data_IF_252481514632
#
_entry.id   IF_252481514632
#
_cell.length_a   1.000
_cell.length_b   1.000
_cell.length_c   1.000
_cell.angle_alpha   90.00
_cell.angle_beta   90.00
_cell.angle_gamma   90.00
#
_symmetry.space_group_name_H-M   'P 1'
#
loop_
_entity.id
_entity.type
_entity.pdbx_description
1 polymer ?
#
# COMPACT_ATOMS: atom_id res chain seq x y z
N UNK A 1 15.78 -0.07 -17.18
CA UNK A 1 14.62 -0.32 -15.90
C UNK A 1 13.72 -1.32 -16.19
N UNK A 2 13.58 -2.27 -15.78
CA UNK A 2 12.90 -3.30 -16.72
C UNK A 2 11.18 -3.14 -16.31
N UNK A 3 10.24 -2.88 -17.04
CA UNK A 3 9.43 -2.40 -17.06
C UNK A 3 8.44 -3.50 -16.00
N UNK A 4 8.57 -4.75 -15.80
CA UNK A 4 8.52 -4.81 -14.31
C UNK A 4 8.55 -4.33 -12.50
N UNK A 5 9.87 -3.76 -13.00
CA UNK A 5 9.92 -2.77 -11.40
C UNK A 5 8.71 -1.72 -12.16
N UNK A 6 8.03 -1.30 -12.44
CA UNK A 6 7.33 0.03 -13.19
C UNK A 6 5.54 -0.74 -12.53
N UNK A 7 5.72 -1.96 -13.32
CA UNK A 7 4.60 -2.68 -13.11
C UNK A 7 4.23 -3.01 -11.38
N UNK A 8 5.28 -3.52 -10.75
CA UNK A 8 5.42 -4.04 -9.24
C UNK A 8 4.70 -2.19 -8.60
N UNK A 9 5.92 -1.48 -8.40
CA UNK A 9 5.14 -0.22 -7.68
C UNK A 9 4.35 -0.08 -8.24
N UNK A 10 3.80 0.12 -9.34
CA UNK A 10 2.44 0.57 -9.56
C UNK A 10 1.19 -0.39 -8.90
N UNK A 11 1.44 -1.65 -9.26
CA UNK A 11 0.08 -2.73 -8.27
C UNK A 11 0.56 -2.09 -6.68
N UNK A 12 1.73 -2.18 -6.20
CA UNK A 12 1.25 -1.67 -4.75
C UNK A 12 0.88 -0.51 -4.43
N UNK A 13 1.26 0.94 -5.66
CA UNK A 13 0.74 1.85 -5.38
C UNK A 13 -0.74 2.02 -5.61
N UNK A 14 -1.20 1.35 -6.49
CA UNK A 14 -2.97 0.95 -6.63
C UNK A 14 -2.99 0.08 -5.59
N UNK A 15 -2.32 -0.73 -5.13
CA UNK A 15 -3.34 -1.70 -4.20
C UNK A 15 -3.18 -1.28 -2.59
N UNK A 16 -2.75 -0.25 -2.40
CA UNK A 16 -2.19 0.39 -0.99
C UNK A 16 -3.91 1.29 -0.74
N UNK A 17 -4.48 1.92 -2.09
CA UNK A 17 -5.70 2.80 -2.30
C UNK A 17 -7.06 1.79 -1.98
N UNK A 18 -6.98 0.84 -3.03
CA UNK A 18 -8.13 -0.62 -2.56
C UNK A 18 -7.72 -1.36 -0.95
N UNK A 19 -6.65 -1.48 -0.33
CA UNK A 19 -6.09 -2.11 0.79
C UNK A 19 -6.81 -0.57 2.11
N UNK A 20 -6.78 0.39 1.67
CA UNK A 20 -7.04 1.32 2.62
C UNK A 20 -8.68 1.81 3.11
N UNK A 21 -9.47 1.70 1.49
CA UNK A 21 -10.85 1.20 1.55
C UNK A 21 -11.09 -0.20 2.66
N UNK A 22 -10.80 -1.43 1.84
CA UNK A 22 -11.24 -2.09 2.92
C UNK A 22 -10.89 -1.96 4.31
N UNK A 23 -9.64 -1.20 4.82
CA UNK A 23 -9.34 -1.13 6.05
C UNK A 23 -11.05 -0.36 6.70
N UNK A 24 -11.18 0.66 6.26
CA UNK A 24 -12.30 1.36 6.36
C UNK A 24 -13.72 0.61 6.16
N UNK A 25 -13.81 -0.12 5.25
CA UNK A 25 -14.81 -0.78 5.51
C UNK A 25 -15.30 -1.79 6.84
N UNK A 26 -14.11 -2.16 6.83
CA UNK A 26 -13.41 -3.43 7.94
C UNK A 26 -14.28 -2.40 9.57
N UNK A 27 -13.48 -1.77 9.71
CA UNK A 27 -13.58 -0.30 10.51
C UNK A 27 -15.23 -0.19 10.78
N UNK A 28 -15.80 0.01 10.02
CA UNK A 28 -17.23 0.94 9.75
C UNK A 28 -18.05 -0.33 10.16
N UNK A 29 -17.83 -1.71 9.62
CA UNK A 29 -18.54 -3.03 9.72
C UNK A 29 -18.25 -3.42 11.92
N UNK A 30 -17.13 -3.31 12.26
CA UNK A 30 -16.94 -3.55 13.10
C UNK A 30 -17.59 -2.87 14.19
N UNK A 31 -17.49 -1.71 13.68
CA UNK A 31 -18.39 -0.33 14.72
C UNK A 31 -19.77 -0.49 14.60
N UNK A 32 -20.35 -1.04 13.35
CA UNK A 32 -21.46 -1.05 13.52
C UNK A 32 -22.47 -2.25 14.16
N UNK A 33 -21.25 -3.63 14.39
CA UNK A 33 -21.84 -4.68 15.21
C UNK A 33 -21.54 -4.27 16.69
N UNK A 34 -20.53 -3.36 16.95
CA UNK A 34 -20.54 -2.89 18.01
C UNK A 34 -21.46 -2.38 18.65
N UNK A 35 -22.52 -1.49 17.90
CA UNK A 35 -23.86 -0.81 18.37
C UNK A 35 -25.14 -1.44 17.99
N UNK A 36 -25.10 -2.15 17.13
CA UNK A 36 -25.92 -3.45 16.97
C UNK A 36 -26.33 -4.35 18.08
N UNK A 37 -25.35 -4.57 18.90
CA UNK A 37 -25.72 -5.68 20.28
C UNK A 37 -25.63 -4.45 21.64
N UNK A 38 -26.48 -5.24 22.33
CA UNK A 38 -26.25 -4.43 23.87
C UNK A 38 -25.84 -5.81 24.63
N UNK A 39 -25.27 -6.60 24.78
CA UNK A 39 -24.58 -7.49 25.38
C UNK A 39 -23.09 -7.19 25.19
N UNK A 40 -22.72 -6.95 26.77
CA UNK A 40 -21.16 -6.38 27.01
C UNK A 40 -20.31 -7.67 27.04
N UNK A 41 -20.69 -8.33 26.33
CA UNK A 41 -19.29 -9.49 26.08
C UNK A 41 -19.46 -9.63 24.78
N UNK A 42 -20.28 -9.30 23.93
CA UNK A 42 -20.41 -9.46 22.68
C UNK A 42 -19.23 -8.17 22.23
N UNK A 43 -19.48 -6.46 23.09
CA UNK A 43 -19.07 -5.69 23.14
C UNK A 43 -17.49 -5.93 23.28
N UNK A 44 -16.98 -6.45 24.00
CA UNK A 44 -15.80 -6.49 24.11
C UNK A 44 -15.07 -7.12 23.11
N UNK A 45 -16.18 -8.26 23.06
CA UNK A 45 -15.54 -9.30 21.95
C UNK A 45 -14.88 -8.58 20.37
N UNK A 46 -15.71 -7.85 20.12
CA UNK A 46 -16.30 -6.88 18.77
C UNK A 46 -14.59 -5.57 19.22
N UNK A 47 -14.90 -5.37 20.21
CA UNK A 47 -13.51 -4.23 20.60
C UNK A 47 -12.37 -5.21 20.23
N UNK A 48 -11.50 -6.23 20.89
CA UNK A 48 -10.86 -7.02 20.93
C UNK A 48 -10.51 -7.66 19.45
N UNK A 49 -11.40 -7.57 18.20
CA UNK A 49 -11.55 -7.98 17.05
C UNK A 49 -10.93 -6.35 16.26
N UNK A 50 -11.78 -5.79 16.63
CA UNK A 50 -11.52 -4.26 16.21
C UNK A 50 -9.88 -3.73 16.45
N UNK A 51 -9.11 -4.01 17.76
CA UNK A 51 -7.90 -3.87 17.85
C UNK A 51 -7.18 -4.80 16.86
N UNK A 52 -6.99 -5.83 17.48
CA UNK A 52 -6.13 -7.23 17.26
C UNK A 52 -6.46 -7.61 15.65
N UNK A 53 -7.17 -8.10 15.13
CA UNK A 53 -8.00 -8.33 13.77
C UNK A 53 -8.05 -7.33 13.38
N UNK A 54 -8.12 -5.87 13.57
CA UNK A 54 -7.61 -5.16 12.07
C UNK A 54 -6.36 -4.75 12.02
N UNK A 55 -4.84 -5.04 13.04
CA UNK A 55 -3.65 -4.97 12.75
C UNK A 55 -3.71 -6.24 12.07
N UNK A 56 -3.80 -7.59 12.58
CA UNK A 56 -3.21 -8.39 11.68
C UNK A 56 -3.96 -8.51 10.18
N UNK A 57 -5.53 -8.01 10.11
CA UNK A 57 -5.87 -7.88 8.92
C UNK A 57 -5.20 -6.75 7.66
N UNK A 58 -4.66 -5.79 8.35
CA UNK A 58 -3.82 -4.62 7.72
C UNK A 58 -2.31 -5.00 7.01
N UNK A 59 -1.70 -6.29 8.14
CA UNK A 59 -0.46 -6.79 8.06
C UNK A 59 -0.53 -7.62 6.74
N UNK A 60 -2.05 -8.84 7.07
CA UNK A 60 -2.17 -9.74 5.75
C UNK A 60 -1.99 -8.81 4.10
N UNK A 61 -3.04 -7.59 4.47
CA UNK A 61 -3.66 -7.19 2.99
C UNK A 61 -1.99 -6.40 2.60
N UNK A 62 -1.63 -6.01 3.55
CA UNK A 62 -0.67 -4.70 2.70
C UNK A 62 1.23 -5.47 2.50
N UNK A 63 1.19 -6.88 2.86
CA UNK A 63 2.48 -7.82 3.09
C UNK A 63 2.58 -8.12 1.50
N UNK A 64 1.45 -8.54 0.76
CA UNK A 64 1.70 -8.51 -0.67
C UNK A 64 2.37 -8.00 -1.39
N UNK A 65 2.00 -6.13 -0.84
CA UNK A 65 1.81 -5.32 -1.68
C UNK A 65 3.72 -4.74 -1.06
N UNK A 66 3.63 -4.46 -0.11
CA UNK A 66 4.93 -4.48 0.17
C UNK A 66 6.32 -4.91 -0.08
N UNK A 67 5.63 -6.66 -0.60
CA UNK A 67 6.70 -7.81 -1.49
C UNK A 67 6.61 -7.16 -2.55
N UNK A 68 5.51 -6.49 -3.39
CA UNK A 68 5.51 -6.07 -4.85
C UNK A 68 6.03 -4.59 -4.81
N UNK A 69 6.46 -3.48 -3.88
CA UNK A 69 7.26 -2.49 -3.55
C UNK A 69 8.68 -2.48 -3.48
N UNK A 70 9.03 -3.88 -2.46
CA UNK A 70 10.71 -3.68 -2.07
C UNK A 70 10.98 -4.39 -3.78
N UNK A 71 10.31 -5.45 -3.94
CA UNK A 71 11.14 -6.10 -5.66
C UNK A 71 11.30 -5.08 -6.31
N UNK A 72 10.06 -3.66 -6.48
CA UNK A 72 10.67 -2.46 -7.40
C UNK A 72 11.76 -1.97 -6.71
N UNK A 73 12.08 -1.85 -5.59
CA UNK A 73 13.14 -1.22 -5.15
C UNK A 73 14.45 -1.93 -4.51
N UNK A 74 14.71 -2.66 -5.06
CA UNK A 74 15.50 -4.04 -4.25
C UNK A 74 16.21 -4.13 -3.09
N UNK A 75 14.81 -3.91 -2.25
CA UNK A 75 14.84 -4.34 -0.46
C UNK A 75 15.33 -6.01 -0.53
N UNK A 76 15.93 -5.67 0.81
CA UNK A 76 15.92 -7.33 1.04
C UNK A 76 14.70 -7.91 1.66
N UNK A 77 14.73 -8.89 1.78
CA UNK A 77 13.41 -9.67 1.93
C UNK A 77 12.23 -9.41 3.31
N UNK A 78 13.43 -9.03 4.26
CA UNK A 78 12.79 -8.93 5.91
C UNK A 78 12.27 -7.01 5.92
N UNK A 79 12.11 -6.24 4.70
CA UNK A 79 12.13 -4.78 5.11
C UNK A 79 10.53 -5.06 4.36
N UNK A 80 9.98 -5.55 3.26
CA UNK A 80 8.98 -5.95 3.18
C UNK A 80 7.89 -6.24 4.02
N UNK A 81 8.36 -7.14 4.91
CA UNK A 81 8.21 -7.98 6.04
C UNK A 81 7.91 -6.65 7.31
N UNK A 82 9.07 -6.31 8.00
CA UNK A 82 9.14 -5.06 8.21
C UNK A 82 8.35 -3.86 8.20
N UNK A 83 8.08 -3.20 7.29
CA UNK A 83 7.07 -2.18 6.62
C UNK A 83 5.84 -2.88 7.45
N UNK A 84 5.47 -3.86 6.76
CA UNK A 84 4.03 -4.66 6.77
C UNK A 84 3.50 -4.21 8.45
N UNK A 85 4.30 -5.29 9.19
CA UNK A 85 4.02 -5.02 10.57
C UNK A 85 3.78 -3.66 10.85
N UNK A 86 5.11 -2.59 10.79
CA UNK A 86 4.95 -1.37 10.94
C UNK A 86 3.41 -0.45 10.57
N UNK A 87 3.12 -0.95 9.50
CA UNK A 87 1.99 -0.66 9.03
C UNK A 87 0.57 -0.83 9.68
N UNK A 88 0.24 -1.93 10.34
CA UNK A 88 -0.46 -2.89 10.97
C UNK A 88 -0.27 -2.46 12.42
N UNK A 89 0.78 -1.80 12.84
CA UNK A 89 0.78 -1.28 14.21
C UNK A 89 0.82 0.13 14.03
N UNK A 90 1.16 0.93 12.61
CA UNK A 90 0.57 2.47 12.54
C UNK A 90 -1.16 2.67 12.77
N UNK A 91 -1.78 1.45 12.20
CA UNK A 91 -3.16 1.33 11.67
C UNK A 91 -4.12 1.31 13.48
N UNK A 92 -3.23 0.79 14.31
CA UNK A 92 -4.00 0.84 15.73
C UNK A 92 -4.14 2.49 15.88
N UNK A 93 -3.40 3.45 15.99
CA UNK A 93 -3.32 4.72 16.07
C UNK A 93 -4.63 5.34 15.52
N UNK A 94 -4.84 5.35 14.00
CA UNK A 94 -5.10 6.52 13.06
C UNK A 94 -5.82 5.56 11.90
N UNK A 95 -6.55 4.20 12.53
CA UNK A 95 -7.41 3.41 11.35
C UNK A 95 -6.83 3.27 9.90
N UNK A 96 -5.23 3.32 10.26
CA UNK A 96 -4.88 3.05 9.20
C UNK A 96 -4.49 4.11 8.16
N UNK A 97 -4.84 5.97 8.07
CA UNK A 97 -4.77 6.81 7.08
C UNK A 97 -3.35 6.47 6.93
N UNK A 98 -2.76 7.16 8.00
CA UNK A 98 -1.22 7.45 8.13
C UNK A 98 -0.59 6.24 7.59
N UNK A 99 -0.80 5.00 7.66
CA UNK A 99 0.06 4.15 7.11
C UNK A 99 -0.08 3.72 5.36
N UNK A 100 -1.14 3.85 5.41
CA UNK A 100 -1.61 3.62 3.56
C UNK A 100 -0.84 5.37 3.41
N UNK A 101 -1.00 5.95 3.20
CA UNK A 101 -0.49 7.37 3.31
C UNK A 101 0.95 6.99 2.68
N UNK A 102 1.41 6.93 4.09
CA UNK A 102 2.96 6.23 3.52
C UNK A 102 3.22 5.14 2.62
N UNK A 103 2.44 4.33 2.73
CA UNK A 103 2.86 3.23 1.65
C UNK A 103 2.36 3.67 0.10
N UNK A 104 1.62 4.60 -0.20
CA UNK A 104 1.45 5.20 -1.40
C UNK A 104 2.24 6.42 -1.69
N UNK A 105 2.84 7.25 -0.70
CA UNK A 105 4.01 7.67 -0.75
C UNK A 105 5.06 7.52 -1.60
N UNK A 106 5.66 6.32 -0.67
CA UNK A 106 7.11 5.04 -1.06
C UNK A 106 6.50 4.77 -2.19
N UNK A 107 5.46 4.14 -2.75
CA UNK A 107 5.34 3.55 -4.36
C UNK A 107 5.29 4.68 -5.54
N UNK A 108 4.76 5.59 -4.98
CA UNK A 108 4.38 7.21 -5.94
C UNK A 108 5.75 7.50 -6.13
N UNK A 109 6.30 7.84 -5.35
CA UNK A 109 8.23 8.18 -5.07
C UNK A 109 8.73 7.49 -6.36
N UNK A 110 8.73 5.75 -5.84
CA UNK A 110 9.32 5.16 -6.97
C UNK A 110 8.82 4.65 -7.95
N UNK A 111 7.47 4.78 -8.35
CA UNK A 111 7.60 5.14 -9.90
C UNK A 111 7.80 6.33 -10.78
N UNK A 112 7.82 7.79 -9.35
CA UNK A 112 8.39 8.95 -10.13
C UNK A 112 9.70 8.59 -10.75
N UNK A 113 10.72 7.89 -9.66
CA UNK A 113 12.03 7.55 -9.84
C UNK A 113 11.68 6.86 -11.18
N UNK A 114 11.14 5.74 -11.31
CA UNK A 114 11.10 5.18 -12.62
C UNK A 114 10.26 5.90 -13.86
N UNK A 115 10.56 6.68 -13.73
CA UNK A 115 10.54 7.85 -15.09
C UNK A 115 8.61 8.21 -15.17
N UNK A 116 7.71 7.87 -14.46
CA UNK A 116 6.01 7.62 -14.43
C UNK A 116 5.59 9.19 -14.57
N UNK A 117 5.26 9.91 -15.55
CA UNK A 117 5.27 10.98 -15.23
C UNK A 117 4.09 11.35 -14.49
N UNK A 118 4.04 12.78 -13.31
CA UNK A 118 3.15 12.93 -11.63
C UNK A 118 2.46 14.13 -13.11
N UNK A 119 0.92 13.78 -12.54
CA UNK A 119 0.49 14.82 -13.22
C UNK A 119 0.10 15.73 -11.50
N UNK A 120 -0.41 16.69 -11.43
CA UNK A 120 -0.81 17.88 -10.44
C UNK A 120 -2.02 17.00 -8.77
N UNK A 121 -2.48 16.44 -9.20
CA UNK A 121 -3.76 15.80 -8.83
C UNK A 121 -3.37 14.15 -8.46
N UNK A 122 -1.42 13.91 -8.58
CA UNK A 122 -1.14 12.27 -8.83
C UNK A 122 -1.11 11.52 -9.66
N UNK A 123 -0.71 9.91 -9.16
CA UNK A 123 -0.74 9.30 -10.62
C UNK A 123 -2.27 8.58 -10.67
N UNK A 124 -2.63 8.42 -12.02
CA UNK A 124 -3.32 7.80 -12.47
C UNK A 124 -3.73 6.64 -13.27
N UNK A 125 -4.11 5.49 -12.67
CA UNK A 125 -4.36 3.89 -13.33
C UNK A 125 -3.87 4.49 -14.57
N UNK A 126 -5.08 5.12 -15.56
CA UNK A 126 -4.97 5.24 -17.28
C UNK A 126 -3.33 5.82 -17.14
N UNK A 127 -2.67 6.91 -16.89
CA UNK A 127 -1.48 7.49 -17.53
C UNK A 127 -0.50 6.36 -16.67
N UNK A 128 -0.60 5.62 -15.44
CA UNK A 128 1.17 4.64 -15.27
C UNK A 128 0.79 3.25 -16.10
N UNK A 129 -0.16 2.96 -16.89
CA UNK A 129 -0.51 1.88 -18.13
C UNK A 129 -0.33 2.47 -19.37
N UNK A 130 -0.88 3.62 -19.69
CA UNK A 130 0.02 4.07 -21.08
C UNK A 130 1.30 4.39 -21.09
N UNK A 131 2.18 4.59 -19.92
CA UNK A 131 3.40 4.84 -19.75
C UNK A 131 3.98 3.35 -20.22
N UNK A 132 3.62 2.51 -18.67
CA UNK A 132 3.86 1.10 -18.95
C UNK A 132 3.86 0.14 -20.65
N UNK A 133 2.63 0.54 -21.21
CA UNK A 133 2.26 0.04 -22.84
C UNK A 133 3.11 0.92 -23.63
N UNK A 134 3.93 1.97 -23.34
CA UNK A 134 4.95 2.69 -24.24
C UNK A 134 6.19 2.21 -24.01
N UNK A 135 6.53 1.28 -23.05
CA UNK A 135 8.22 0.42 -22.09
C UNK A 135 8.20 -0.57 -23.10
N UNK A 136 9.21 -0.50 -24.27
CA UNK A 136 9.51 -2.16 -24.67
C UNK A 136 9.83 -2.97 -23.74
N UNK A 137 9.48 -3.89 -24.11
CA UNK A 137 9.71 -5.11 -23.34
C UNK A 137 11.23 -5.54 -22.40
N UNK A 138 12.26 -5.30 -23.41
CA UNK A 138 13.84 -5.50 -23.24
C UNK A 138 14.62 -3.96 -22.59
N UNK A 139 13.33 -3.02 -21.85
CA UNK A 139 14.04 -1.70 -21.50
C UNK A 139 15.07 -2.11 -20.11
N UNK A 140 16.03 -1.49 -20.81
CA UNK A 140 16.88 -1.74 -19.28
C UNK A 140 17.95 0.04 -19.64
N UNK A 141 18.23 0.86 -18.42
CA UNK A 141 18.39 1.65 -17.72
C UNK A 141 19.49 2.34 -18.13
N UNK A 142 19.22 3.80 -18.82
CA UNK A 142 20.16 4.47 -18.89
C UNK A 142 20.30 5.01 -17.62
N UNK A 143 21.50 5.46 -16.74
CA UNK A 143 22.27 5.62 -15.41
C UNK A 143 21.21 7.14 -15.22
N UNK A 144 20.80 7.38 -14.43
CA UNK A 144 20.68 8.79 -14.14
C UNK A 144 22.02 9.74 -14.76
N UNK A 145 21.32 10.36 -15.42
CA UNK A 145 22.81 12.14 -16.09
C UNK A 145 22.72 12.61 -14.60
N UNK A 146 23.79 12.30 -13.64
CA UNK A 146 23.64 13.39 -12.56
C UNK A 146 24.40 14.70 -13.50
N UNK A 147 23.58 15.64 -14.02
CA UNK A 147 24.76 16.61 -14.33
C UNK A 147 24.97 17.49 -12.79
N UNK A 148 26.58 17.54 -12.94
CA UNK A 148 27.01 18.45 -11.98
C UNK A 148 26.92 19.60 -12.06
#
# INVERSE_FOLDING_TARGET
>A
MSKAKVQLAADAYFGYGKAFLFTILFGLGTAALHLASNDQTFQLIVIGIRWIGTAVFVGWITYPLNQKLGKSMDWPDDKARNTSILMALLTLTCLGIVAFIYGQQMASTQLIKLGTPKKWYGLSKKNVNAYLDSLPEDFAPVAPQMSI
#
